data_IF_487552071340
#
_entry.id   IF_487552071340
#
_cell.length_a   1.000
_cell.length_b   1.000
_cell.length_c   1.000
_cell.angle_alpha   90.00
_cell.angle_beta   90.00
_cell.angle_gamma   90.00
#
_symmetry.space_group_name_H-M   'P 1'
#
loop_
_entity.id
_entity.type
_entity.pdbx_description
1 polymer ?
#
# COMPACT_ATOMS: atom_id res chain seq x y z
N UNK A 1 -11.61 -4.10 -13.71
CA UNK A 1 -11.28 -2.88 -13.01
C UNK A 1 -11.44 -3.78 -11.78
N UNK A 2 -12.68 -3.99 -11.13
CA UNK A 2 -12.74 -4.30 -9.80
C UNK A 2 -11.77 -5.70 -9.41
N UNK A 3 -11.64 -6.87 -10.47
CA UNK A 3 -11.07 -8.13 -10.32
C UNK A 3 -9.71 -7.40 -10.32
N UNK A 4 -9.00 -6.99 -10.73
CA UNK A 4 -7.56 -6.14 -11.35
C UNK A 4 -7.05 -5.25 -9.80
N UNK A 5 -7.79 -4.76 -9.19
CA UNK A 5 -7.83 -4.02 -8.01
C UNK A 5 -8.08 -5.13 -6.97
N UNK A 6 -8.79 -6.25 -6.52
CA UNK A 6 -8.42 -7.16 -5.67
C UNK A 6 -7.30 -8.10 -5.94
N UNK A 7 -6.56 -8.62 -6.96
CA UNK A 7 -5.62 -9.37 -7.45
C UNK A 7 -4.42 -8.37 -6.62
N UNK A 8 -4.35 -7.34 -6.59
CA UNK A 8 -3.34 -6.22 -6.55
C UNK A 8 -3.43 -6.54 -5.09
N UNK A 9 -4.35 -6.59 -4.18
CA UNK A 9 -4.98 -6.05 -2.74
C UNK A 9 -4.40 -7.27 -2.21
N UNK A 10 -4.67 -8.55 -2.56
CA UNK A 10 -4.19 -9.94 -2.31
C UNK A 10 -2.79 -10.27 -2.53
N UNK A 11 -1.87 -9.90 -3.60
CA UNK A 11 -0.54 -10.30 -3.68
C UNK A 11 0.53 -9.17 -3.16
N UNK A 12 -0.33 -7.89 -2.95
CA UNK A 12 0.65 -6.89 -2.25
C UNK A 12 0.97 -6.90 -0.81
N UNK A 13 -1.18 -7.34 -0.44
CA UNK A 13 -0.52 -8.04 1.36
C UNK A 13 -0.15 -8.81 1.27
N UNK A 14 0.43 -10.24 0.67
CA UNK A 14 1.39 -11.57 0.47
C UNK A 14 3.04 -10.90 1.04
N UNK A 15 2.93 -10.48 -0.63
CA UNK A 15 4.23 -9.59 -0.15
C UNK A 15 4.71 -8.93 1.03
N UNK A 16 4.07 -7.68 1.70
CA UNK A 16 3.93 -7.00 2.49
C UNK A 16 4.05 -7.97 3.69
N UNK A 17 3.89 -8.81 3.85
CA UNK A 17 3.39 -9.80 5.31
C UNK A 17 4.76 -10.94 5.26
N UNK A 18 5.39 -11.24 4.19
CA UNK A 18 6.35 -11.95 3.72
C UNK A 18 7.80 -10.86 3.96
N UNK A 19 7.73 -9.50 3.44
CA UNK A 19 8.91 -8.90 3.81
C UNK A 19 8.96 -8.13 5.17
N UNK A 20 7.82 -8.21 5.76
CA UNK A 20 7.48 -7.60 7.28
C UNK A 20 8.22 -9.30 8.04
N UNK A 21 8.02 -10.26 7.63
CA UNK A 21 8.36 -11.61 8.50
C UNK A 21 10.06 -11.21 8.36
N UNK A 22 10.57 -11.40 6.84
CA UNK A 22 11.76 -11.35 7.07
C UNK A 22 12.48 -10.15 8.06
N UNK A 23 12.13 -8.98 7.80
CA UNK A 23 13.09 -7.88 8.55
C UNK A 23 12.88 -8.46 9.86
N UNK A 24 11.54 -8.86 10.52
CA UNK A 24 11.53 -9.72 11.69
C UNK A 24 12.22 -10.58 11.96
N UNK A 25 12.91 -11.32 11.51
CA UNK A 25 13.36 -12.26 11.47
C UNK A 25 15.53 -12.21 11.40
N UNK A 26 15.12 -11.01 10.47
CA UNK A 26 16.76 -9.93 10.40
C UNK A 26 17.32 -9.77 11.99
N UNK A 27 16.12 -8.85 12.30
CA UNK A 27 16.59 -8.23 13.73
C UNK A 27 16.32 -9.24 14.73
N UNK A 28 15.51 -10.58 14.66
CA UNK A 28 16.22 -11.52 15.91
C UNK A 28 17.67 -12.14 15.34
N UNK A 29 17.53 -11.91 14.42
CA UNK A 29 19.41 -12.37 14.13
C UNK A 29 19.82 -11.65 14.87
N UNK A 30 20.02 -10.40 14.50
CA UNK A 30 21.00 -9.45 15.40
C UNK A 30 20.53 -9.56 16.88
N UNK A 31 19.42 -9.68 17.71
CA UNK A 31 19.20 -10.32 18.82
C UNK A 31 19.94 -11.09 20.00
N UNK A 32 20.27 -12.13 18.89
CA UNK A 32 20.84 -13.45 19.36
C UNK A 32 22.18 -12.71 18.89
N UNK A 33 22.93 -12.66 17.72
CA UNK A 33 23.99 -11.61 18.10
C UNK A 33 24.60 -10.54 19.39
N UNK A 34 24.10 -10.21 19.58
CA UNK A 34 23.83 -9.13 20.76
C UNK A 34 23.94 -9.94 21.86
N UNK A 35 23.23 -10.80 22.23
CA UNK A 35 22.95 -12.08 23.15
C UNK A 35 24.48 -12.72 23.01
N UNK A 36 25.27 -12.90 22.34
CA UNK A 36 26.65 -13.69 21.98
C UNK A 36 27.52 -12.62 22.32
N UNK A 37 27.76 -11.69 21.77
CA UNK A 37 28.72 -10.24 22.34
C UNK A 37 28.50 -10.09 23.92
N UNK A 38 27.46 -10.08 24.45
CA UNK A 38 27.42 -10.06 26.06
C UNK A 38 27.97 -11.38 27.11
N UNK A 39 27.95 -12.37 25.98
CA UNK A 39 28.48 -13.56 26.84
C UNK A 39 29.38 -13.61 26.30
N UNK A 40 30.45 -13.09 25.30
CA UNK A 40 31.77 -13.23 25.48
C UNK A 40 32.62 -11.99 26.52
N UNK A 41 31.62 -11.03 26.58
CA UNK A 41 32.49 -9.99 27.41
C UNK A 41 32.31 -10.44 28.61
N UNK A 42 31.51 -11.19 28.96
CA UNK A 42 30.97 -11.79 30.53
C UNK A 42 32.72 -12.98 30.65
N UNK A 43 32.04 -14.05 29.82
CA UNK A 43 33.50 -14.44 29.81
C UNK A 43 34.96 -14.51 29.93
N UNK A 44 35.23 -12.92 29.25
CA UNK A 44 36.62 -12.17 29.42
C UNK A 44 36.88 -11.89 30.98
N UNK A 45 35.45 -11.90 31.37
CA UNK A 45 36.33 -11.10 32.82
C UNK A 45 36.57 -12.48 33.82
N UNK A 46 36.37 -12.98 33.42
CA UNK A 46 37.01 -14.57 34.19
C UNK A 46 38.08 -15.35 33.84
N UNK A 47 38.61 -14.69 32.35
CA UNK A 47 39.64 -15.29 31.85
C UNK A 47 40.82 -14.53 32.04
N UNK A 48 42.26 -15.24 31.97
CA UNK A 48 43.69 -15.04 31.83
C UNK A 48 43.82 -13.57 31.32
N UNK A 49 44.54 -12.63 31.61
CA UNK A 49 45.00 -11.67 30.21
C UNK A 49 45.06 -11.39 28.95
N UNK A 50 45.78 -12.53 28.53
CA UNK A 50 45.97 -13.27 27.44
C UNK A 50 44.39 -13.38 26.73
N UNK A 51 43.92 -14.35 27.36
CA UNK A 51 42.55 -14.81 26.64
C UNK A 51 41.21 -14.10 26.89
N UNK A 52 41.25 -13.04 27.74
CA UNK A 52 40.52 -11.97 27.71
C UNK A 52 40.68 -11.09 26.90
N UNK A 53 41.71 -10.72 26.54
CA UNK A 53 41.85 -9.81 25.50
C UNK A 53 41.05 -9.84 24.36
N UNK A 54 41.41 -11.32 24.19
CA UNK A 54 41.41 -12.16 22.78
C UNK A 54 39.77 -12.45 22.99
N UNK A 55 39.04 -12.38 23.67
CA UNK A 55 37.64 -12.65 23.70
C UNK A 55 36.91 -11.19 23.82
N UNK A 56 37.83 -10.19 24.30
CA UNK A 56 37.15 -8.62 24.25
C UNK A 56 37.03 -8.09 22.60
N UNK A 57 38.10 -8.25 22.30
CA UNK A 57 38.19 -8.27 20.31
C UNK A 57 37.07 -8.54 20.01
N UNK A 58 37.02 -10.38 20.39
CA UNK A 58 36.21 -11.05 19.55
C UNK A 58 34.75 -10.44 19.92
N UNK A 59 34.74 -9.91 20.61
CA UNK A 59 33.03 -9.18 21.10
C UNK A 59 32.93 -8.07 20.14
N UNK A 60 33.84 -7.44 20.16
CA UNK A 60 33.87 -5.83 19.89
C UNK A 60 33.67 -5.93 18.45
N UNK A 61 34.15 -7.27 17.86
CA UNK A 61 34.46 -7.08 16.40
C UNK A 61 32.85 -8.21 15.74
N UNK A 62 32.38 -8.70 16.73
CA UNK A 62 30.55 -9.41 16.69
C UNK A 62 29.70 -8.28 16.84
N UNK A 63 30.11 -7.28 17.57
CA UNK A 63 29.19 -6.18 17.80
C UNK A 63 28.81 -4.72 16.96
N UNK A 64 30.02 -4.58 15.99
CA UNK A 64 30.14 -4.13 14.56
C UNK A 64 29.51 -4.97 13.73
N UNK A 65 29.58 -6.20 13.69
CA UNK A 65 28.51 -6.91 12.98
C UNK A 65 26.75 -6.70 13.05
N UNK A 66 27.07 -6.49 14.25
CA UNK A 66 25.39 -6.44 14.53
C UNK A 66 24.81 -5.40 14.26
N UNK A 67 25.90 -4.23 14.29
CA UNK A 67 25.49 -2.51 14.17
C UNK A 67 25.12 -2.73 12.70
N UNK A 68 25.64 -3.37 11.41
CA UNK A 68 25.45 -3.36 10.45
C UNK A 68 24.51 -3.93 9.77
N UNK A 69 23.58 -5.17 11.03
CA UNK A 69 22.26 -5.50 10.87
C UNK A 69 21.05 -4.64 11.48
N UNK A 70 21.89 -3.83 12.20
CA UNK A 70 20.39 -2.74 12.66
C UNK A 70 20.34 -2.22 11.11
N UNK A 71 21.44 -1.43 10.61
CA UNK A 71 21.55 -0.66 9.69
C UNK A 71 20.61 -1.21 8.66
N UNK A 72 20.63 -2.89 8.28
CA UNK A 72 20.22 -3.39 7.56
C UNK A 72 18.79 -3.83 7.78
N UNK A 73 18.04 -3.71 8.70
CA UNK A 73 16.64 -4.13 9.45
C UNK A 73 16.01 -2.39 9.04
N UNK A 74 16.44 -1.12 9.63
CA UNK A 74 16.46 -0.32 9.81
C UNK A 74 16.02 0.25 7.99
N UNK A 75 16.97 -0.08 7.15
CA UNK A 75 17.23 -0.11 5.57
C UNK A 75 15.71 -1.04 4.85
N UNK A 76 15.64 -2.02 5.67
CA UNK A 76 14.24 -3.10 5.09
C UNK A 76 13.52 -2.56 5.44
N UNK A 77 13.04 -1.35 6.74
CA UNK A 77 11.80 -1.34 7.24
C UNK A 77 11.27 0.05 6.42
N UNK A 78 12.29 0.74 6.43
CA UNK A 78 11.83 2.73 5.81
C UNK A 78 12.20 2.05 4.33
N UNK A 79 12.83 1.59 3.40
CA UNK A 79 13.08 2.12 1.98
C UNK A 79 12.33 0.66 1.53
N UNK A 80 11.69 -0.59 2.35
CA UNK A 80 10.92 -1.91 1.70
C UNK A 80 9.74 -1.88 2.47
N UNK A 81 9.76 -2.10 3.56
CA UNK A 81 8.49 -2.12 3.84
C UNK A 81 7.24 -0.92 3.94
N UNK A 82 7.85 0.05 4.43
CA UNK A 82 6.77 1.34 4.75
C UNK A 82 6.78 1.84 3.04
N UNK A 83 7.28 1.71 2.13
CA UNK A 83 6.47 1.98 0.69
C UNK A 83 5.60 1.01 0.17
N UNK A 84 5.65 -0.39 0.34
CA UNK A 84 4.54 -1.24 0.05
C UNK A 84 3.28 -1.26 1.04
N UNK A 85 3.11 -0.84 2.45
CA UNK A 85 2.42 -0.80 2.73
C UNK A 85 1.37 0.41 2.28
N UNK A 86 2.16 2.02 2.55
CA UNK A 86 1.85 3.06 1.67
C UNK A 86 0.81 2.20 0.31
N UNK A 87 1.36 1.40 -0.66
CA UNK A 87 0.24 1.08 -1.50
C UNK A 87 -0.85 0.10 -1.21
N UNK A 88 -1.00 -0.09 0.24
CA UNK A 88 -2.20 -0.25 0.74
C UNK A 88 -3.17 0.29 0.69
N UNK A 89 -2.70 1.21 1.57
CA UNK A 89 -4.01 2.56 1.33
C UNK A 89 -4.06 3.09 -0.21
N UNK A 90 -3.51 3.33 -1.21
CA UNK A 90 -3.66 3.47 -2.38
C UNK A 90 -4.74 2.52 -2.94
N UNK A 91 -4.47 0.98 -2.58
CA UNK A 91 -5.44 0.23 -3.22
C UNK A 91 -7.04 0.18 -2.54
N UNK A 92 -7.05 0.37 -1.07
CA UNK A 92 -8.05 0.48 -0.35
C UNK A 92 -8.99 1.94 -0.91
N UNK A 93 -8.24 2.98 -1.04
CA UNK A 93 -8.68 3.94 -1.67
C UNK A 93 -9.83 3.80 -3.12
N UNK A 94 -8.45 3.40 -3.88
CA UNK A 94 -9.25 2.63 -5.10
C UNK A 94 -10.85 1.96 -5.06
N UNK A 95 -10.51 0.90 -4.34
CA UNK A 95 -11.38 -0.16 -4.04
C UNK A 95 -12.90 0.64 -3.76
N UNK A 96 -12.81 1.97 -2.61
CA UNK A 96 -13.34 2.46 -2.35
C UNK A 96 -14.22 2.93 -3.41
N UNK A 97 -13.35 4.09 -4.48
CA UNK A 97 -14.14 4.78 -5.50
C UNK A 97 -14.68 3.58 -6.57
N UNK A 98 -14.61 2.49 -6.55
CA UNK A 98 -15.01 1.68 -7.24
C UNK A 98 -16.58 1.56 -7.24
N UNK A 99 -16.13 0.88 -5.84
CA UNK A 99 -17.56 0.97 -5.21
C UNK A 99 -18.78 1.85 -5.31
N UNK A 100 -17.93 3.49 -5.01
CA UNK A 100 -18.75 4.51 -5.58
C UNK A 100 -19.18 4.76 -6.81
N UNK A 101 -18.44 4.39 -8.23
CA UNK A 101 -18.79 4.70 -9.45
C UNK A 101 -19.25 3.27 -9.27
N UNK A 102 -19.56 2.17 -9.04
CA UNK A 102 -20.67 1.12 -9.30
C UNK A 102 -22.51 1.38 -8.67
N UNK A 103 -22.24 2.14 -7.70
CA UNK A 103 -23.28 2.23 -6.99
C UNK A 103 -24.12 3.80 -7.75
N UNK A 104 -23.31 4.75 -8.34
CA UNK A 104 -23.64 5.80 -8.90
C UNK A 104 -24.25 5.46 -10.41
N UNK A 105 -23.52 4.31 -11.44
CA UNK A 105 -23.81 3.32 -12.45
C UNK A 105 -25.49 2.86 -11.84
N UNK A 106 -25.02 2.04 -11.06
CA UNK A 106 -26.34 1.34 -10.67
C UNK A 106 -27.80 1.75 -10.69
N UNK A 107 -27.63 3.23 -10.05
CA UNK A 107 -28.74 4.57 -9.37
C UNK A 107 -28.99 4.68 -10.87
N UNK A 108 -28.08 5.53 -12.09
CA UNK A 108 -28.45 5.57 -13.04
C UNK A 108 -28.90 4.65 -14.20
N UNK A 109 -28.62 3.42 -13.91
CA UNK A 109 -29.32 2.23 -14.70
C UNK A 109 -30.72 2.08 -14.29
N UNK A 110 -31.31 2.39 -12.93
CA UNK A 110 -32.50 2.84 -12.91
C UNK A 110 -33.36 3.39 -13.15
N UNK A 111 -32.72 4.60 -12.99
CA UNK A 111 -33.80 6.02 -13.91
C UNK A 111 -33.59 5.67 -15.36
N UNK A 112 -32.38 5.29 -16.11
CA UNK A 112 -32.48 4.82 -17.56
C UNK A 112 -33.62 3.50 -17.77
N UNK A 113 -34.02 2.68 -17.03
CA UNK A 113 -35.15 2.03 -16.85
C UNK A 113 -37.05 2.66 -16.62
N UNK A 114 -36.66 3.21 -16.03
CA UNK A 114 -37.83 4.38 -15.86
C UNK A 114 -38.16 4.65 -17.00
N UNK A 115 -37.39 5.60 -17.26
CA UNK A 115 -37.10 6.88 -18.64
C UNK A 115 -37.97 5.90 -19.78
N UNK A 116 -37.49 4.74 -19.57
CA UNK A 116 -37.28 3.86 -21.01
C UNK A 116 -39.47 3.10 -20.52
N UNK A 117 -39.67 3.16 -19.40
CA UNK A 117 -41.31 2.25 -19.18
C UNK A 117 -42.05 3.56 -19.19
N UNK A 118 -41.32 5.25 -19.25
CA UNK A 118 -42.69 5.99 -19.64
C UNK A 118 -42.50 6.43 -20.69
N UNK A 119 -41.50 6.22 -21.85
CA UNK A 119 -41.32 6.50 -22.95
C UNK A 119 -42.63 5.14 -24.11
N UNK A 120 -42.69 4.03 -23.44
CA UNK A 120 -43.05 3.04 -24.21
C UNK A 120 -44.62 2.90 -23.74
N UNK A 121 -44.88 3.74 -22.26
CA UNK A 121 -46.46 3.72 -22.18
C UNK A 121 -47.16 5.10 -22.72
N UNK A 122 -46.64 6.14 -23.10
CA UNK A 122 -46.88 7.56 -23.43
C UNK A 122 -46.07 8.60 -24.06
N UNK A 123 -45.59 7.80 -25.69
CA UNK A 123 -44.20 8.56 -26.52
C UNK A 123 -44.92 9.98 -26.99
N UNK A 124 -46.42 10.59 -26.15
CA UNK A 124 -46.72 11.92 -26.48
C UNK A 124 -46.56 12.86 -25.88
N UNK A 125 -45.89 12.31 -24.45
CA UNK A 125 -45.69 13.34 -23.48
C UNK A 125 -44.42 14.00 -23.23
N UNK A 126 -43.94 14.36 -24.76
CA UNK A 126 -42.90 14.74 -24.79
C UNK A 126 -42.59 15.55 -23.45
N UNK A 127 -43.11 16.56 -22.48
CA UNK A 127 -42.51 17.57 -21.64
C UNK A 127 -41.57 16.56 -20.67
N UNK A 128 -42.40 16.10 -20.10
CA UNK A 128 -41.76 14.71 -18.87
C UNK A 128 -40.85 14.00 -19.49
N UNK A 129 -40.65 13.67 -20.61
CA UNK A 129 -39.62 12.48 -20.94
C UNK A 129 -38.50 13.55 -21.44
N UNK A 130 -38.82 14.95 -21.89
CA UNK A 130 -37.03 16.01 -21.66
C UNK A 130 -36.79 16.28 -20.04
N UNK A 131 -37.83 16.65 -19.83
CA UNK A 131 -37.36 16.63 -18.05
C UNK A 131 -36.93 15.95 -16.99
N UNK A 132 -37.07 14.88 -17.57
CA UNK A 132 -36.50 13.37 -16.78
C UNK A 132 -34.93 13.51 -17.31
N UNK A 133 -35.06 13.50 -18.74
CA UNK A 133 -33.73 13.46 -19.54
C UNK A 133 -32.20 14.17 -18.61
N UNK A 134 -32.92 15.43 -18.39
CA UNK A 134 -31.51 16.64 -17.66
C UNK A 134 -31.38 16.30 -16.20
N UNK A 135 -32.66 15.88 -15.68
CA UNK A 135 -32.13 15.44 -13.87
C UNK A 135 -31.28 13.56 -14.29
N UNK A 136 -31.26 13.57 -15.23
CA UNK A 136 -30.37 12.08 -15.25
C UNK A 136 -29.22 12.36 -15.40
N UNK A 137 -28.52 13.52 -15.80
CA UNK A 137 -27.23 13.58 -16.39
C UNK A 137 -26.27 14.47 -15.57
N UNK A 138 -25.97 14.43 -13.98
CA UNK A 138 -25.34 14.63 -13.54
C UNK A 138 -23.44 13.90 -13.91
N UNK A 139 -23.26 13.18 -14.85
CA UNK A 139 -21.94 12.91 -15.02
C UNK A 139 -21.49 13.56 -16.21
N UNK A 140 -22.12 14.15 -17.06
CA UNK A 140 -21.06 15.40 -17.32
C UNK A 140 -20.12 16.44 -16.89
N UNK A 141 -20.66 16.31 -15.27
CA UNK A 141 -19.67 17.00 -14.78
C UNK A 141 -18.47 16.30 -14.08
N UNK A 142 -18.16 15.40 -14.29
CA UNK A 142 -17.57 14.18 -13.52
C UNK A 142 -16.30 13.87 -14.83
N UNK A 143 -17.05 13.94 -15.99
CA UNK A 143 -16.26 13.61 -17.28
C UNK A 143 -15.23 14.92 -17.76
N UNK A 144 -15.64 16.30 -17.54
CA UNK A 144 -14.64 17.65 -17.36
C UNK A 144 -13.60 17.78 -16.44
N UNK A 145 -13.61 17.35 -15.16
CA UNK A 145 -13.24 17.24 -13.76
C UNK A 145 -11.69 16.38 -14.17
N UNK A 146 -12.01 15.32 -14.88
CA UNK A 146 -11.19 14.42 -15.21
C UNK A 146 -9.90 14.40 -15.96
N UNK A 147 -10.45 15.20 -17.01
CA UNK A 147 -9.71 15.74 -18.21
C UNK A 147 -8.56 16.95 -18.09
N UNK A 148 -9.43 17.89 -16.97
CA UNK A 148 -8.66 18.64 -15.90
C UNK A 148 -7.29 18.47 -15.73
N UNK A 149 -7.17 17.11 -15.38
CA UNK A 149 -6.32 16.73 -13.92
C UNK A 149 -5.18 16.09 -14.85
N UNK A 150 -4.91 15.81 -16.28
CA UNK A 150 -4.31 15.30 -17.27
C UNK A 150 -3.60 16.53 -17.81
N UNK A 151 -3.44 17.37 -18.09
CA UNK A 151 -2.62 18.30 -18.90
C UNK A 151 -1.41 18.75 -17.32
N UNK A 152 0.15 17.94 -17.99
CA UNK A 152 1.25 18.28 -17.41
C UNK A 152 2.00 19.45 -18.68
N UNK A 153 2.07 20.76 -18.48
CA UNK A 153 2.47 21.50 -19.34
C UNK A 153 4.02 21.12 -19.49
N UNK A 154 4.52 21.21 -21.00
CA UNK A 154 5.76 20.58 -21.16
C UNK A 154 6.99 20.84 -20.15
N UNK A 155 8.27 19.62 -20.03
CA UNK A 155 9.25 19.87 -20.21
C UNK A 155 10.01 19.35 -21.58
N UNK A 156 10.30 20.26 -22.45
CA UNK A 156 11.43 19.49 -23.59
C UNK A 156 12.46 20.51 -23.50
N UNK A 157 13.80 20.05 -23.69
CA UNK A 157 15.14 20.95 -23.94
C UNK A 157 15.20 21.40 -24.90
#
# INVERSE_FOLDING_TARGET
MEQTVSQAEKHLGLLCSVLAGYTRKTAGLRDKGDQLVGQLYELAQCEDPELQLGLKNMSEDLAMVQDYRQAQVDRLESRVVAPLKAYGDIIKNKRAELKKFGADRNREMKEIQKLEKIRLKNPADRQSIVSFKYCVSPLRGVHIQLCSKVYIPGQNF
#
